data_IF_655263226250
#
_entry.id   IF_655263226250
#
_cell.length_a   1.000
_cell.length_b   1.000
_cell.length_c   1.000
_cell.angle_alpha   90.00
_cell.angle_beta   90.00
_cell.angle_gamma   90.00
#
_symmetry.space_group_name_H-M   'P 1'
#
loop_
_entity.id
_entity.type
_entity.pdbx_description
1 polymer ?
#
# COMPACT_ATOMS: atom_id res chain seq x y z
N UNK A 1 -6.02 25.19 -9.54
CA UNK A 1 -6.49 24.90 -10.55
C UNK A 1 -7.41 23.47 -11.16
N UNK A 2 -6.46 22.79 -10.82
CA UNK A 2 -7.12 21.13 -11.35
C UNK A 2 -8.20 20.80 -10.02
N UNK A 3 -8.29 20.98 -9.17
CA UNK A 3 -9.05 20.17 -8.43
C UNK A 3 -10.60 21.12 -8.63
N UNK A 4 -10.64 22.37 -9.21
CA UNK A 4 -12.02 22.66 -9.61
C UNK A 4 -12.32 22.08 -11.01
N UNK A 5 -11.66 22.02 -11.89
CA UNK A 5 -12.19 21.48 -13.17
C UNK A 5 -12.59 20.23 -12.59
N UNK A 6 -11.96 19.38 -11.89
CA UNK A 6 -12.17 17.85 -11.77
C UNK A 6 -13.16 17.58 -10.81
N UNK A 7 -13.79 18.85 -10.32
CA UNK A 7 -14.90 18.60 -9.23
C UNK A 7 -16.30 18.22 -9.31
N UNK A 8 -16.40 18.81 -11.25
CA UNK A 8 -18.18 18.13 -11.78
C UNK A 8 -18.07 16.50 -11.93
N UNK A 9 -16.39 15.95 -11.92
CA UNK A 9 -16.81 14.72 -12.35
C UNK A 9 -17.27 13.33 -11.65
N UNK A 10 -17.44 13.50 -10.26
CA UNK A 10 -17.65 12.97 -9.61
C UNK A 10 -16.33 12.35 -8.82
N UNK A 11 -16.97 10.86 -7.70
CA UNK A 11 -15.67 10.63 -6.87
C UNK A 11 -14.69 9.86 -7.96
N UNK A 12 -13.23 9.81 -7.84
CA UNK A 12 -12.14 9.63 -8.61
C UNK A 12 -11.40 8.31 -7.88
N UNK A 13 -11.27 7.09 -8.68
CA UNK A 13 -9.80 6.05 -8.12
C UNK A 13 -9.01 6.45 -8.84
N UNK A 14 -7.85 6.50 -8.09
CA UNK A 14 -6.52 5.86 -8.42
C UNK A 14 -5.94 5.38 -8.10
N UNK A 15 -5.31 4.11 -9.36
CA UNK A 15 -4.93 2.91 -9.01
C UNK A 15 -3.23 3.79 -9.14
N UNK A 16 -2.48 2.81 -8.11
CA UNK A 16 -1.04 3.04 -8.18
C UNK A 16 -0.14 1.98 -6.71
N UNK A 17 0.76 2.31 -6.91
CA UNK A 17 1.61 2.08 -5.83
C UNK A 17 1.42 3.00 -4.56
N UNK A 18 1.56 1.57 -3.40
CA UNK A 18 1.47 2.54 -2.34
C UNK A 18 2.10 3.66 -1.83
N UNK A 19 3.44 3.52 -2.45
CA UNK A 19 4.34 4.29 -1.86
C UNK A 19 4.35 5.92 -2.57
N UNK A 20 3.54 5.84 -3.47
CA UNK A 20 2.48 6.75 -4.46
C UNK A 20 1.32 7.45 -3.57
N UNK A 21 0.83 6.63 -3.37
CA UNK A 21 -0.71 7.04 -2.73
C UNK A 21 -0.26 7.09 -1.11
N UNK A 22 0.16 6.70 -0.05
CA UNK A 22 0.59 6.81 0.84
C UNK A 22 -0.11 8.34 1.99
N UNK A 23 -0.39 8.96 2.85
CA UNK A 23 -0.63 10.35 2.96
C UNK A 23 0.51 10.50 3.74
N UNK A 24 1.82 9.33 4.36
CA UNK A 24 2.96 9.71 4.81
C UNK A 24 4.30 10.25 3.89
N UNK A 25 5.17 10.47 4.53
CA UNK A 25 6.26 10.64 3.55
C UNK A 25 6.42 9.20 2.73
N UNK A 26 7.03 8.96 1.59
CA UNK A 26 7.29 7.39 0.35
C UNK A 26 9.17 7.83 1.51
N UNK A 27 9.28 6.21 1.04
CA UNK A 27 10.55 5.86 1.11
C UNK A 27 10.93 4.88 0.35
N UNK A 28 12.14 4.71 -0.20
CA UNK A 28 12.31 3.52 -0.91
C UNK A 28 13.84 3.52 -1.57
N UNK A 29 14.67 2.41 -1.16
CA UNK A 29 15.63 2.39 -1.62
C UNK A 29 16.13 1.33 -2.64
N UNK A 30 16.63 2.56 -3.62
CA UNK A 30 17.04 1.91 -5.07
C UNK A 30 18.66 1.66 -5.38
N UNK A 31 18.92 0.76 -5.87
CA UNK A 31 20.68 0.90 -6.70
C UNK A 31 21.32 1.52 -5.28
N UNK A 32 21.24 1.41 -3.94
CA UNK A 32 22.12 1.92 -3.10
C UNK A 32 21.82 3.54 -2.36
N UNK A 33 20.85 3.84 -3.15
CA UNK A 33 20.62 5.24 -2.57
C UNK A 33 19.11 5.03 -1.94
N UNK A 34 19.19 6.12 -0.77
CA UNK A 34 17.63 6.14 0.29
C UNK A 34 16.88 7.60 -0.43
N UNK A 35 16.17 7.64 -1.10
CA UNK A 35 15.25 7.95 -1.68
C UNK A 35 13.93 8.18 -0.62
N UNK A 36 13.74 9.26 -0.65
CA UNK A 36 12.91 10.22 0.82
C UNK A 36 11.91 11.34 -0.71
N UNK A 37 10.87 11.19 -0.81
CA UNK A 37 9.78 11.90 -1.15
C UNK A 37 8.11 12.49 -0.64
N UNK A 38 7.34 13.11 -1.31
CA UNK A 38 5.78 13.79 -0.51
C UNK A 38 5.38 12.80 -2.25
N UNK A 39 4.79 11.95 -1.91
CA UNK A 39 4.10 11.62 -2.68
C UNK A 39 2.80 12.12 -3.01
N UNK A 40 1.96 11.48 -3.98
CA UNK A 40 0.97 12.50 -4.30
C UNK A 40 -0.55 12.35 -3.29
N UNK A 41 -0.28 10.88 -2.52
CA UNK A 41 -1.27 11.08 -1.57
C UNK A 41 -0.74 12.04 -0.26
N UNK A 42 0.53 12.08 0.09
CA UNK A 42 1.25 13.05 0.82
C UNK A 42 0.62 14.61 0.51
N UNK A 43 0.76 15.12 -0.72
CA UNK A 43 0.63 16.47 -1.13
C UNK A 43 -1.10 16.57 -1.08
N UNK A 44 -2.04 15.72 -1.63
CA UNK A 44 -3.62 15.52 -1.82
C UNK A 44 -4.40 15.36 -0.65
N UNK A 45 -3.44 14.85 0.26
CA UNK A 45 -4.16 14.56 2.18
C UNK A 45 -4.83 15.77 2.72
N UNK A 46 -3.66 16.46 2.73
CA UNK A 46 -3.98 17.81 3.53
C UNK A 46 -4.84 19.16 2.17
N UNK A 47 -4.53 18.99 1.20
CA UNK A 47 -5.55 19.55 0.53
C UNK A 47 -6.45 19.31 0.25
N UNK A 48 -7.25 18.39 0.21
CA UNK A 48 -8.36 17.31 0.31
C UNK A 48 -9.21 17.46 1.71
N UNK A 49 -8.22 16.78 2.59
CA UNK A 49 -8.60 16.40 3.61
C UNK A 49 -9.44 15.06 3.60
N UNK A 50 -10.53 15.01 4.77
CA UNK A 50 -11.24 13.72 4.36
C UNK A 50 -12.10 13.52 2.94
N UNK A 51 -11.93 14.45 2.06
CA UNK A 51 -12.42 14.35 0.63
C UNK A 51 -11.15 12.55 0.23
N UNK A 52 -10.14 12.82 0.60
CA UNK A 52 -9.08 11.61 0.30
C UNK A 52 -9.44 10.42 1.33
N UNK A 53 -9.12 9.35 1.05
CA UNK A 53 -9.37 8.13 1.56
C UNK A 53 -8.25 7.11 0.77
N UNK A 54 -7.27 6.45 1.12
CA UNK A 54 -5.69 5.86 1.16
C UNK A 54 -6.54 4.20 1.20
N UNK A 55 -6.06 3.67 0.27
CA UNK A 55 -6.63 1.73 0.78
C UNK A 55 -5.49 1.16 0.09
N UNK A 56 -4.42 0.71 1.03
CA UNK A 56 -3.55 -0.08 1.06
C UNK A 56 -3.61 -1.16 -0.23
N UNK A 57 -2.98 -1.52 -0.95
CA UNK A 57 -3.01 -2.96 -1.67
C UNK A 57 -1.76 -3.61 -0.85
N UNK A 58 -2.49 -5.10 -1.03
CA UNK A 58 -1.40 -6.42 -0.41
C UNK A 58 -1.38 -7.36 -1.52
N UNK A 59 -0.78 -8.48 -1.24
CA UNK A 59 -0.36 -9.30 -2.05
C UNK A 59 0.60 -10.50 -1.15
N UNK A 60 -0.46 -11.74 -0.85
CA UNK A 60 -0.12 -12.95 -0.13
C UNK A 60 0.65 -13.47 -0.92
N UNK A 61 0.55 -14.47 -1.57
CA UNK A 61 2.07 -15.22 -2.73
C UNK A 61 1.94 -14.71 -4.23
N UNK A 62 3.10 -15.10 -4.61
CA UNK A 62 2.89 -15.17 -6.22
C UNK A 62 3.82 -15.91 -6.78
N UNK A 63 3.65 -16.47 -7.53
CA UNK A 63 4.65 -16.69 -8.82
C UNK A 63 5.79 -16.10 -9.65
N UNK A 64 4.94 -15.05 -10.42
CA UNK A 64 5.36 -14.33 -11.48
C UNK A 64 6.63 -13.42 -10.58
N UNK A 65 6.12 -13.08 -9.20
CA UNK A 65 7.15 -12.37 -8.47
C UNK A 65 8.21 -13.12 -7.87
N UNK A 66 7.93 -14.54 -7.30
CA UNK A 66 8.58 -15.52 -7.00
C UNK A 66 8.47 -14.94 -5.24
N UNK A 67 7.12 -14.75 -5.19
CA UNK A 67 6.58 -14.23 -3.85
C UNK A 67 6.27 -16.11 -2.92
N UNK A 68 6.86 -16.45 -1.93
CA UNK A 68 6.49 -17.35 -1.38
C UNK A 68 5.06 -17.20 -0.66
N UNK A 69 4.70 -18.53 0.09
CA UNK A 69 3.39 -17.62 0.84
C UNK A 69 4.00 -16.77 2.23
N UNK A 70 3.19 -16.11 2.77
CA UNK A 70 4.28 -15.06 4.08
C UNK A 70 4.59 -15.34 5.32
N UNK A 71 5.36 -15.25 5.80
CA UNK A 71 5.23 -15.55 7.25
C UNK A 71 4.20 -15.54 8.08
N UNK A 72 4.04 -16.31 9.18
CA UNK A 72 2.66 -15.93 10.01
C UNK A 72 2.08 -14.44 10.63
N UNK A 73 3.28 -14.17 11.07
CA UNK A 73 3.19 -13.13 11.75
C UNK A 73 3.61 -11.84 11.06
N UNK A 74 3.35 -11.94 10.01
CA UNK A 74 3.40 -10.98 9.20
C UNK A 74 1.95 -9.79 8.47
N UNK A 75 1.86 -8.64 8.14
CA UNK A 75 0.80 -8.21 7.90
C UNK A 75 0.10 -8.87 6.72
N UNK A 76 0.59 -9.35 5.71
CA UNK A 76 0.17 -10.17 4.53
C UNK A 76 -0.39 -11.52 5.52
N UNK A 77 0.17 -11.95 6.54
CA UNK A 77 -0.27 -13.65 6.42
C UNK A 77 -1.86 -13.38 7.65
N UNK A 78 -1.90 -12.05 8.49
CA UNK A 78 -2.60 -12.26 9.23
C UNK A 78 -4.14 -11.80 8.24
N UNK A 79 -4.19 -11.28 7.11
CA UNK A 79 -5.09 -10.49 6.47
C UNK A 79 -5.95 -11.89 6.49
N UNK A 80 -7.72 -11.48 6.45
CA UNK A 80 -8.49 -12.50 6.42
C UNK A 80 -8.40 -13.37 4.94
N UNK A 81 -8.58 -14.17 4.72
CA UNK A 81 -8.29 -14.72 3.35
C UNK A 81 -9.73 -14.96 3.09
N UNK A 82 -10.19 -14.47 1.63
CA UNK A 82 -11.80 -14.54 0.69
C UNK A 82 -10.73 -15.60 0.02
N UNK A 83 -11.98 -15.75 -1.37
CA UNK A 83 -11.78 -16.42 -2.38
C UNK A 83 -10.98 -16.28 -3.66
N UNK A 84 -10.51 -14.61 -3.34
CA UNK A 84 -9.35 -14.28 -5.00
C UNK A 84 -8.88 -12.52 -3.93
N UNK A 85 -9.81 -12.11 -3.31
CA UNK A 85 -9.35 -10.86 -2.21
C UNK A 85 -10.43 -10.51 -1.31
N UNK A 86 -10.04 -9.50 -0.53
CA UNK A 86 -10.54 -9.01 0.42
C UNK A 86 -10.42 -7.56 0.65
N UNK A 87 -10.91 -6.87 1.37
CA UNK A 87 -11.05 -5.59 1.52
C UNK A 87 -11.67 -5.41 3.34
N UNK A 88 -10.63 -5.29 3.92
CA UNK A 88 -10.85 -5.40 6.04
C UNK A 88 -10.23 -4.21 6.02
N UNK A 89 -11.09 -3.16 7.11
CA UNK A 89 -10.12 -1.92 7.93
C UNK A 89 -8.60 -2.43 8.17
N UNK A 90 -8.06 -1.23 7.99
CA UNK A 90 -6.61 -1.18 8.05
C UNK A 90 -5.98 -2.06 9.42
N UNK A 91 -5.44 -2.75 9.49
CA UNK A 91 -4.80 -3.16 11.16
C UNK A 91 -4.28 -2.66 11.63
N UNK A 92 -3.85 -2.79 13.01
CA UNK A 92 -3.19 -2.01 14.14
C UNK A 92 -1.92 -2.31 13.50
N UNK A 93 -0.78 -1.30 13.36
CA UNK A 93 0.66 -1.44 12.97
C UNK A 93 1.22 -2.66 13.95
N UNK A 94 0.91 -2.34 14.47
CA UNK A 94 1.49 -3.47 16.02
C UNK A 94 1.16 -4.26 15.98
N UNK A 95 -0.12 -4.92 15.26
CA UNK A 95 -0.59 -6.75 15.32
C UNK A 95 0.44 -7.53 14.71
N UNK A 96 1.21 -7.07 13.66
CA UNK A 96 2.15 -7.72 12.81
C UNK A 96 3.20 -7.24 12.60
N UNK A 97 4.73 -8.11 12.02
CA UNK A 97 5.53 -6.71 10.91
C UNK A 97 5.87 -6.97 9.46
N UNK A 98 6.32 -5.96 9.40
CA UNK A 98 6.10 -5.87 7.69
C UNK A 98 7.26 -7.25 7.12
N UNK A 99 6.61 -8.40 5.86
CA UNK A 99 7.19 -9.38 5.35
C UNK A 99 9.10 -9.01 4.85
N UNK A 100 9.66 -9.40 5.44
CA UNK A 100 11.04 -9.40 4.70
C UNK A 100 10.77 -9.82 3.11
N UNK A 101 11.21 -8.86 2.30
CA UNK A 101 11.88 -9.11 1.01
C UNK A 101 12.71 -9.96 1.03
N UNK A 102 12.93 -11.01 -0.35
CA UNK A 102 13.97 -11.63 -0.37
C UNK A 102 15.39 -10.92 -1.24
N UNK A 103 14.54 -10.12 -2.10
CA UNK A 103 15.86 -9.70 -2.58
C UNK A 103 15.67 -7.60 -2.43
N UNK A 104 16.51 -7.46 -1.58
CA UNK A 104 16.59 -6.18 -1.43
C UNK A 104 16.52 -4.90 -2.40
N UNK A 105 16.99 -5.21 -3.29
CA UNK A 105 16.99 -4.99 -4.78
C UNK A 105 15.95 -5.17 -5.91
N UNK A 106 14.75 -5.56 -5.73
CA UNK A 106 13.96 -6.40 -6.28
C UNK A 106 12.71 -5.28 -5.64
N UNK A 107 12.12 -4.19 -7.44
CA UNK A 107 11.23 -3.46 -6.73
C UNK A 107 10.21 -3.86 -7.12
N UNK A 108 9.97 -4.82 -7.80
CA UNK A 108 8.29 -5.15 -8.20
C UNK A 108 7.37 -5.35 -7.08
N UNK A 109 8.21 -5.46 -5.88
CA UNK A 109 7.02 -6.06 -5.01
C UNK A 109 7.59 -4.69 -3.41
N UNK A 110 6.65 -4.31 -2.74
CA UNK A 110 7.49 -3.60 -1.45
C UNK A 110 6.03 -4.30 -0.90
N UNK A 111 6.91 -4.66 0.97
CA UNK A 111 5.55 -5.29 1.72
C UNK A 111 4.59 -4.02 2.72
N UNK A 112 3.70 -4.44 3.15
CA UNK A 112 3.01 -3.82 4.21
C UNK A 112 4.48 -3.30 5.27
N UNK A 113 4.34 -2.28 5.19
CA UNK A 113 5.02 -1.89 6.73
C UNK A 113 4.13 -0.50 7.62
N UNK A 114 4.34 -0.34 8.49
CA UNK A 114 3.93 0.80 9.64
C UNK A 114 3.47 2.08 9.25
N UNK A 115 4.30 2.46 8.12
CA UNK A 115 4.16 4.23 7.14
C UNK A 115 3.08 3.65 6.73
N UNK A 116 2.40 2.28 5.71
CA UNK A 116 1.58 1.94 4.82
C UNK A 116 0.43 2.15 5.57
N UNK A 117 0.56 1.36 6.44
CA UNK A 117 -0.81 1.44 7.84
C UNK A 117 -1.37 2.70 8.42
N UNK A 118 -0.01 3.27 8.98
CA UNK A 118 -0.40 4.71 9.30
C UNK A 118 -1.81 5.35 8.86
N UNK A 119 -1.59 5.92 7.54
CA UNK A 119 -2.62 6.36 6.93
C UNK A 119 -3.44 5.42 5.58
N UNK A 120 -3.68 4.69 6.17
CA UNK A 120 -4.74 3.79 5.24
C UNK A 120 -6.52 3.35 6.05
N UNK A 121 -7.06 4.12 5.45
CA UNK A 121 -8.35 3.75 6.02
C UNK A 121 -8.64 2.07 6.36
N UNK A 122 -8.46 1.20 5.45
CA UNK A 122 -8.42 0.01 4.70
C UNK A 122 -7.25 -0.81 4.04
N UNK A 123 -6.98 -2.37 4.06
CA UNK A 123 -6.86 -2.91 3.31
C UNK A 123 -7.21 -3.46 1.95
N UNK A 124 -7.27 -3.65 0.95
CA UNK A 124 -7.44 -4.47 -0.30
C UNK A 124 -6.10 -6.09 -0.45
N UNK A 125 -6.49 -7.01 0.17
CA UNK A 125 -5.72 -7.85 0.21
C UNK A 125 -6.07 -8.79 -1.10
N UNK A 126 -4.78 -9.10 -2.16
CA UNK A 126 -5.21 -10.31 -2.93
C UNK A 126 -3.91 -11.81 -2.40
N UNK A 127 -5.26 -12.94 -2.48
CA UNK A 127 -4.29 -13.94 -1.41
C UNK A 127 -3.48 -14.45 -2.64
N UNK A 128 -3.34 -14.53 -3.91
CA UNK A 128 -2.13 -14.63 -4.60
C UNK A 128 -2.18 -13.97 -6.29
N UNK A 129 -1.11 -14.40 -6.42
CA UNK A 129 -0.82 -13.55 -8.61
C UNK A 129 -0.47 -14.39 -8.61
N UNK A 130 -1.04 -14.56 -10.05
CA UNK A 130 -0.43 -15.45 -10.94
C UNK A 130 0.66 -15.04 -11.92
#
# INVERSE_FOLDING_TARGET
>A
MVCAVEAGRGPTLVVGHNVHLQRGPSHMRMRGLDLRWYGAGAVLGPLVGERYVFVAGSLGRSEALGLPDPAPDTYEAIAPRGTTWTLTPAPDPSSARARTHPSGDDLRYFPLDESTLTGAAGVLHVNAGD
#
